data_IF_725384808244
#
_entry.id   IF_725384808244
#
_cell.length_a   1.000
_cell.length_b   1.000
_cell.length_c   1.000
_cell.angle_alpha   90.00
_cell.angle_beta   90.00
_cell.angle_gamma   90.00
#
_symmetry.space_group_name_H-M   'P 1'
#
loop_
_entity.id
_entity.type
_entity.pdbx_description
1 polymer ?
#
# COMPACT_ATOMS: atom_id res chain seq x y z
N UNK A 1 15.35 -34.00 11.22
CA UNK A 1 15.07 -33.77 10.03
C UNK A 1 14.81 -32.42 10.26
N UNK A 2 15.13 -31.64 10.23
CA UNK A 2 14.94 -30.02 10.46
C UNK A 2 16.11 -29.29 9.80
N UNK A 3 15.74 -28.41 8.77
CA UNK A 3 16.63 -28.09 7.40
C UNK A 3 15.75 -27.09 6.64
N UNK A 4 15.08 -26.79 6.68
CA UNK A 4 14.45 -26.18 5.21
C UNK A 4 13.41 -24.85 5.74
N UNK A 5 13.47 -24.64 7.09
CA UNK A 5 12.88 -23.29 7.40
C UNK A 5 13.60 -22.59 7.10
N UNK A 6 14.95 -22.37 7.67
CA UNK A 6 16.14 -21.24 7.53
C UNK A 6 16.65 -21.00 6.48
N UNK A 7 16.15 -21.66 4.87
CA UNK A 7 17.04 -21.71 3.88
C UNK A 7 15.46 -21.29 3.24
N UNK A 8 14.24 -21.44 3.49
CA UNK A 8 12.48 -20.57 2.74
C UNK A 8 13.12 -19.31 2.62
N UNK A 9 13.24 -18.83 4.05
CA UNK A 9 13.36 -17.66 4.27
C UNK A 9 14.69 -16.43 3.42
N UNK A 10 15.62 -17.21 2.50
CA UNK A 10 16.83 -17.00 2.09
C UNK A 10 16.26 -17.23 0.31
N UNK A 11 14.83 -18.12 0.37
CA UNK A 11 14.71 -18.40 -1.21
C UNK A 11 13.81 -17.63 -1.70
N UNK A 12 13.41 -16.41 -0.84
CA UNK A 12 11.84 -15.47 -0.78
C UNK A 12 12.43 -14.49 -1.97
N UNK A 13 13.66 -14.42 -2.04
CA UNK A 13 14.56 -13.05 -2.56
C UNK A 13 15.01 -13.88 -4.49
N UNK A 14 14.72 -14.96 -4.76
CA UNK A 14 14.71 -15.77 -6.16
C UNK A 14 13.58 -15.94 -6.84
N UNK A 15 12.75 -15.66 -5.84
CA UNK A 15 10.71 -15.73 -6.33
C UNK A 15 10.74 -14.27 -6.75
N UNK A 16 11.29 -13.09 -5.86
CA UNK A 16 10.87 -11.58 -6.19
C UNK A 16 11.41 -11.29 -7.13
N UNK A 17 13.02 -12.05 -7.28
CA UNK A 17 13.91 -11.56 -8.86
C UNK A 17 13.36 -12.09 -9.78
N UNK A 18 12.46 -13.14 -9.85
CA UNK A 18 12.06 -13.66 -11.06
C UNK A 18 10.66 -12.83 -11.51
N UNK A 19 9.65 -12.45 -10.68
CA UNK A 19 8.80 -11.68 -10.79
C UNK A 19 8.84 -10.02 -11.12
N UNK A 20 10.06 -9.52 -10.53
CA UNK A 20 10.54 -8.79 -11.05
C UNK A 20 10.84 -8.56 -13.06
N UNK A 21 11.44 -9.57 -13.47
CA UNK A 21 11.93 -9.82 -14.50
C UNK A 21 11.01 -10.19 -15.60
N UNK A 22 9.80 -10.84 -15.02
CA UNK A 22 8.70 -11.10 -16.02
C UNK A 22 8.24 -9.96 -16.24
N UNK A 23 7.34 -9.07 -14.11
CA UNK A 23 6.53 -8.18 -14.85
C UNK A 23 7.46 -6.73 -15.00
N UNK A 24 8.55 -6.83 -14.71
CA UNK A 24 9.86 -5.57 -14.85
C UNK A 24 9.82 -4.59 -13.52
N UNK A 25 10.80 -3.66 -12.97
CA UNK A 25 11.03 -3.22 -11.38
C UNK A 25 9.57 -1.86 -11.93
N UNK A 26 9.26 -1.40 -12.83
CA UNK A 26 8.16 -0.10 -12.46
C UNK A 26 6.71 -0.71 -12.62
N UNK A 27 6.43 -2.21 -13.14
CA UNK A 27 5.36 -2.46 -13.18
C UNK A 27 4.65 -2.96 -11.28
N UNK A 28 5.78 -3.54 -10.88
CA UNK A 28 5.19 -3.99 -9.31
C UNK A 28 4.85 -2.95 -7.96
N UNK A 29 5.77 -1.63 -8.64
CA UNK A 29 5.61 -0.68 -7.59
C UNK A 29 4.40 0.33 -7.78
N UNK A 30 4.27 0.15 -9.30
CA UNK A 30 2.93 1.22 -9.72
C UNK A 30 1.07 -0.08 -9.27
N UNK A 31 1.69 -1.44 -9.67
CA UNK A 31 0.46 -1.84 -9.01
C UNK A 31 -0.02 -2.09 -7.49
N UNK A 32 0.84 -2.25 -6.52
CA UNK A 32 0.98 -1.92 -5.40
C UNK A 32 0.58 -0.18 -5.05
N UNK A 33 0.73 0.56 -5.76
CA UNK A 33 0.44 1.95 -5.42
C UNK A 33 -0.98 2.10 -5.56
N UNK A 34 -1.39 1.29 -6.78
CA UNK A 34 -2.86 1.43 -7.06
C UNK A 34 -3.74 0.91 -5.96
N UNK A 35 -3.57 -0.67 -5.59
CA UNK A 35 -4.13 -1.49 -5.14
C UNK A 35 -4.19 -0.87 -3.92
N UNK A 36 -2.52 -0.24 -3.27
CA UNK A 36 -2.55 0.15 -1.67
C UNK A 36 -3.71 1.52 -1.93
N UNK A 37 -3.99 2.44 -2.83
CA UNK A 37 -5.16 3.88 -2.63
C UNK A 37 -6.11 3.32 -2.15
N UNK A 38 -6.75 1.94 -2.67
CA UNK A 38 -7.86 1.20 -2.59
C UNK A 38 -7.82 1.30 -1.28
N UNK A 39 -7.00 0.02 -1.11
CA UNK A 39 -7.10 -0.37 0.49
C UNK A 39 -7.15 0.82 2.04
N UNK A 40 -6.30 1.92 1.40
CA UNK A 40 -6.11 3.22 1.93
C UNK A 40 -7.45 3.93 2.46
N UNK A 41 -8.22 4.04 1.58
CA UNK A 41 -9.45 4.34 1.68
C UNK A 41 -10.44 3.42 2.50
N UNK A 42 -10.68 1.96 2.18
CA UNK A 42 -11.67 1.31 2.89
C UNK A 42 -10.83 1.31 4.25
N UNK A 43 -9.21 1.95 4.68
CA UNK A 43 -9.08 1.20 5.55
C UNK A 43 -9.23 2.62 6.42
N UNK A 44 -9.43 3.75 5.66
CA UNK A 44 -10.09 4.92 6.45
C UNK A 44 -11.67 5.21 6.69
N UNK A 45 -12.37 4.71 5.84
CA UNK A 45 -13.70 4.58 6.21
C UNK A 45 -14.14 3.24 7.23
N UNK A 46 -13.69 2.48 7.16
CA UNK A 46 -13.58 1.49 8.12
C UNK A 46 -12.97 1.80 9.66
N UNK A 47 -11.87 2.93 9.62
CA UNK A 47 -11.49 3.48 11.00
C UNK A 47 -12.25 4.80 11.00
N UNK A 48 -12.75 5.11 10.59
CA UNK A 48 -13.56 6.61 11.01
C UNK A 48 -14.78 6.22 11.26
N UNK A 49 -15.51 4.49 10.78
CA UNK A 49 -16.23 4.19 11.03
C UNK A 49 -16.78 3.65 12.84
N UNK A 50 -14.83 3.30 12.98
CA UNK A 50 -14.83 2.70 14.36
C UNK A 50 -14.87 3.71 15.09
N UNK A 51 -14.21 4.92 14.89
CA UNK A 51 -14.05 6.45 15.63
C UNK A 51 -15.04 7.07 15.56
N UNK A 52 -15.99 7.17 14.99
CA UNK A 52 -17.41 8.01 15.52
C UNK A 52 -17.96 7.92 17.07
N UNK A 53 -17.55 7.39 17.57
CA UNK A 53 -18.13 7.85 19.03
C UNK A 53 -16.73 8.79 19.50
N UNK A 54 -16.00 9.31 18.71
CA UNK A 54 -15.12 10.66 19.27
C UNK A 54 -13.94 11.20 18.21
N UNK A 55 -15.33 12.49 17.38
CA UNK A 55 -14.35 13.35 16.82
C UNK A 55 -15.08 13.25 15.39
N UNK A 56 -15.64 14.07 15.01
CA UNK A 56 -15.60 14.68 13.62
C UNK A 56 -14.75 15.43 12.39
N UNK A 57 -14.66 15.64 11.14
CA UNK A 57 -13.31 16.05 11.12
C UNK A 57 -12.47 16.46 10.33
N UNK A 58 -11.29 16.22 10.47
CA UNK A 58 -10.13 17.31 9.49
C UNK A 58 -10.19 17.39 7.99
N UNK A 59 -10.50 18.23 7.29
CA UNK A 59 -10.55 18.53 5.75
C UNK A 59 -9.22 18.07 6.04
N UNK A 60 -8.37 17.36 5.15
CA UNK A 60 -7.30 17.23 4.49
C UNK A 60 -7.60 17.38 2.92
N UNK A 61 -7.96 18.84 2.39
CA UNK A 61 -7.89 19.11 1.08
C UNK A 61 -6.70 19.55 0.69
N UNK A 62 -5.88 18.92 -0.32
CA UNK A 62 -4.54 19.40 -0.41
C UNK A 62 -4.86 19.65 -2.11
N UNK A 63 -5.46 20.86 -2.15
CA UNK A 63 -5.57 22.30 -3.24
C UNK A 63 -5.55 23.25 -3.17
N UNK A 64 -4.59 23.74 -2.50
CA UNK A 64 -4.02 25.44 -2.61
C UNK A 64 -3.48 25.66 -3.84
N UNK A 65 -3.92 26.66 -4.03
CA UNK A 65 -3.77 27.68 -4.82
C UNK A 65 -3.42 27.98 -6.24
N UNK A 66 -4.73 28.66 -7.42
CA UNK A 66 -5.10 29.28 -8.16
C UNK A 66 -6.13 30.31 -8.70
N UNK A 67 -6.94 30.75 -8.18
CA UNK A 67 -7.56 31.90 -9.04
C UNK A 67 -8.09 33.13 -8.35
N UNK A 68 -6.91 33.96 -7.94
CA UNK A 68 -7.17 35.65 -7.71
C UNK A 68 -6.48 36.47 -8.49
N UNK A 69 -7.28 36.80 -9.40
CA UNK A 69 -7.08 38.32 -9.99
C UNK A 69 -8.58 38.66 -10.67
#
# INVERSE_FOLDING_TARGET
>A
MGGFFGNAASHWWIILLIVILIFGAAKLPALARSIGQSVNILKKEVKDGSKDEATAPESDDPASSTDRK
#
